data_IF_642794266844
#
_entry.id   IF_642794266844
#
_cell.length_a   1.000
_cell.length_b   1.000
_cell.length_c   1.000
_cell.angle_alpha   90.00
_cell.angle_beta   90.00
_cell.angle_gamma   90.00
#
_symmetry.space_group_name_H-M   'P 1'
#
loop_
_entity.id
_entity.type
_entity.pdbx_description
1 polymer ?
#
# COMPACT_ATOMS: atom_id res chain seq x y z
N UNK A 1 17.77 -1.77 8.05
CA UNK A 1 16.14 -1.30 7.78
C UNK A 1 15.37 -2.54 8.56
N UNK A 2 15.00 -2.13 9.94
CA UNK A 2 14.63 -3.51 10.48
C UNK A 2 12.88 -4.01 10.11
N UNK A 3 12.99 -4.99 9.50
CA UNK A 3 11.58 -5.68 8.94
C UNK A 3 10.46 -4.81 10.15
N UNK A 4 10.71 -5.20 11.73
CA UNK A 4 9.84 -4.91 12.49
C UNK A 4 9.09 -3.47 12.68
N UNK A 5 9.77 -2.50 11.97
CA UNK A 5 9.13 -1.05 11.62
C UNK A 5 8.27 -1.10 10.73
N UNK A 6 7.63 -1.85 10.02
CA UNK A 6 6.53 -2.25 9.43
C UNK A 6 5.43 -2.93 9.21
N UNK A 7 4.87 -2.94 10.96
CA UNK A 7 3.77 -3.99 10.96
C UNK A 7 2.77 -2.76 11.40
N UNK A 8 1.74 -2.76 11.33
CA UNK A 8 0.88 -3.72 9.92
C UNK A 8 1.43 -3.45 8.63
N UNK A 9 1.60 -4.57 7.70
CA UNK A 9 1.76 -4.24 6.05
C UNK A 9 1.08 -3.37 6.08
N UNK A 10 1.55 -2.28 4.92
CA UNK A 10 1.04 -1.10 4.26
C UNK A 10 1.52 -0.98 3.05
N UNK A 11 0.97 -0.36 2.46
CA UNK A 11 1.25 0.49 0.88
C UNK A 11 1.79 2.19 1.48
N UNK A 12 2.43 2.65 0.81
CA UNK A 12 2.95 4.31 0.59
C UNK A 12 2.03 4.66 -0.45
N UNK A 13 1.32 5.87 -0.75
CA UNK A 13 0.82 6.36 -1.75
C UNK A 13 1.29 7.65 -2.18
N UNK A 14 1.60 8.41 -2.82
CA UNK A 14 2.39 9.84 -2.70
C UNK A 14 1.29 10.61 -4.07
N UNK A 15 0.42 12.14 -3.82
CA UNK A 15 -0.46 12.82 -4.62
C UNK A 15 0.33 14.47 -4.41
N UNK A 16 1.18 14.81 -5.23
CA UNK A 16 0.66 16.33 -5.62
C UNK A 16 1.49 16.84 -3.88
N UNK A 17 2.62 16.85 -4.02
CA UNK A 17 3.06 16.83 -2.29
C UNK A 17 2.01 15.77 -1.01
N UNK A 18 1.46 15.47 -1.09
CA UNK A 18 0.59 14.68 -0.20
C UNK A 18 1.24 13.26 -0.13
N UNK A 19 1.26 12.80 1.43
CA UNK A 19 1.62 11.00 1.53
C UNK A 19 0.76 10.45 2.07
N UNK A 20 0.28 9.78 1.80
CA UNK A 20 -0.50 8.30 3.24
C UNK A 20 -0.35 7.09 3.05
N UNK A 21 -0.15 6.11 4.08
CA UNK A 21 -0.03 4.52 4.00
C UNK A 21 -1.64 4.80 4.29
N UNK A 22 -1.83 3.23 3.68
CA UNK A 22 -2.43 2.31 4.12
C UNK A 22 -2.56 0.82 4.29
N UNK A 23 -3.29 0.25 4.67
CA UNK A 23 -3.17 -1.37 5.41
C UNK A 23 -4.17 -1.95 3.99
N UNK A 24 -3.44 -3.28 3.84
CA UNK A 24 -3.95 -4.07 3.03
C UNK A 24 -5.75 -4.29 3.02
N UNK A 25 -5.99 -3.80 4.41
CA UNK A 25 -7.63 -3.59 3.92
C UNK A 25 -8.39 -1.96 3.69
N UNK A 26 -6.99 -1.53 3.19
CA UNK A 26 -7.52 -0.06 2.43
C UNK A 26 -7.92 1.07 3.40
N UNK A 27 -7.45 0.87 5.06
CA UNK A 27 -7.47 1.46 6.21
C UNK A 27 -6.51 2.52 6.03
N UNK A 28 -6.69 3.92 6.13
CA UNK A 28 -5.88 4.79 6.40
C UNK A 28 -4.94 4.62 7.36
N UNK A 29 -3.47 4.28 7.50
CA UNK A 29 -2.67 4.13 8.92
C UNK A 29 -1.93 5.72 8.84
N UNK A 30 -1.51 6.79 8.15
CA UNK A 30 -0.64 7.62 8.56
C UNK A 30 -1.17 8.67 7.28
N UNK A 31 -0.66 10.32 7.51
CA UNK A 31 -0.46 10.90 6.77
C UNK A 31 -2.20 11.30 5.72
N UNK A 32 -2.46 12.29 4.80
CA UNK A 32 -2.88 12.55 4.31
C UNK A 32 -3.36 12.42 2.83
N UNK A 33 -4.72 12.32 1.82
CA UNK A 33 -4.78 12.26 0.55
C UNK A 33 -6.16 13.08 0.56
N UNK A 34 -6.36 14.11 -0.68
CA UNK A 34 -7.39 14.93 -1.02
C UNK A 34 -8.46 13.62 -0.97
N UNK A 35 -9.67 13.48 -1.21
CA UNK A 35 -10.93 12.93 -0.82
C UNK A 35 -10.96 12.02 -1.93
N UNK A 36 -11.07 12.39 -3.52
CA UNK A 36 -11.03 11.54 -4.20
C UNK A 36 -9.56 10.88 -4.41
N UNK A 37 -8.32 11.29 -4.41
CA UNK A 37 -7.02 10.20 -4.31
C UNK A 37 -7.09 9.34 -3.58
N UNK A 38 -7.82 9.82 -2.43
CA UNK A 38 -7.81 8.34 -1.29
C UNK A 38 -8.52 7.08 -1.53
N UNK A 39 -9.73 7.65 -2.35
CA UNK A 39 -10.71 7.08 -2.43
C UNK A 39 -10.60 5.61 -3.40
N UNK A 40 -9.47 6.19 -4.22
CA UNK A 40 -9.15 6.22 -5.68
C UNK A 40 -7.93 4.75 -5.11
N UNK A 41 -6.77 5.17 -4.13
CA UNK A 41 -5.97 4.09 -3.29
C UNK A 41 -6.48 3.47 -2.51
N UNK A 42 -7.93 3.90 -1.80
CA UNK A 42 -8.86 2.23 -1.07
C UNK A 42 -8.52 1.57 -1.72
N UNK A 43 -9.92 1.51 -3.01
CA UNK A 43 -10.45 0.99 -3.93
C UNK A 43 -9.40 0.16 -5.00
N UNK A 44 -7.81 0.77 -5.17
CA UNK A 44 -6.77 -0.21 -5.19
C UNK A 44 -6.43 -1.40 -4.35
N UNK A 45 -6.33 -0.61 -2.98
CA UNK A 45 -5.63 -1.79 -2.28
C UNK A 45 -6.94 -2.86 -2.28
N UNK A 46 -8.25 -2.69 -1.90
CA UNK A 46 -8.98 -3.57 -2.12
C UNK A 46 -8.79 -4.76 -3.01
N UNK A 47 -8.68 -4.17 -4.34
CA UNK A 47 -8.71 -4.94 -5.54
C UNK A 47 -7.77 -6.25 -5.23
N UNK A 48 -6.29 -5.38 -4.85
CA UNK A 48 -5.02 -5.80 -4.86
C UNK A 48 -4.88 -6.77 -3.75
N UNK A 49 -5.61 -6.75 -2.72
CA UNK A 49 -4.98 -7.42 -1.47
C UNK A 49 -3.62 -8.40 -0.96
N UNK A 50 -4.39 -9.87 -2.00
CA UNK A 50 -4.20 -11.33 -2.44
C UNK A 50 -2.66 -10.54 -2.92
N UNK A 51 -2.46 -9.60 -4.12
CA UNK A 51 -1.21 -9.41 -4.30
C UNK A 51 -0.26 -8.69 -3.63
N UNK A 52 -0.87 -7.87 -3.14
CA UNK A 52 0.16 -7.15 -2.28
C UNK A 52 0.25 -7.76 -0.81
N UNK A 53 0.03 -9.30 0.02
CA UNK A 53 0.28 -9.83 0.63
C UNK A 53 1.40 -11.17 -0.12
N UNK A 54 0.92 -11.42 -1.05
CA UNK A 54 2.24 -12.00 -1.79
C UNK A 54 3.04 -11.14 -2.13
N UNK A 55 3.58 -9.96 -2.21
CA UNK A 55 4.43 -9.34 -2.58
C UNK A 55 5.46 -8.87 -1.41
N UNK A 56 4.36 -8.82 -0.37
CA UNK A 56 4.72 -8.55 1.32
C UNK A 56 5.82 -9.57 1.37
N UNK A 57 5.33 -10.67 1.82
CA UNK A 57 6.02 -12.11 2.20
C UNK A 57 7.12 -11.88 1.16
N UNK A 58 7.30 -11.80 -0.08
CA UNK A 58 8.42 -11.82 -1.29
C UNK A 58 9.70 -10.42 -0.38
N UNK A 59 9.38 -9.27 -0.33
CA UNK A 59 10.06 -8.38 0.35
C UNK A 59 10.42 -8.69 2.08
N UNK A 60 9.48 -9.55 2.18
CA UNK A 60 10.36 -9.67 3.40
C UNK A 60 11.15 -10.27 3.69
N UNK A 61 11.28 -11.68 2.49
CA UNK A 61 12.59 -12.29 2.54
C UNK A 61 13.38 -12.01 1.62
N UNK A 62 13.78 -10.82 1.46
CA UNK A 62 14.61 -9.76 0.76
C UNK A 62 14.19 -10.38 -0.72
N UNK A 63 13.20 -10.29 -1.30
CA UNK A 63 13.04 -10.87 -2.93
C UNK A 63 12.57 -10.07 -3.45
N UNK A 64 12.11 -9.76 -4.59
CA UNK A 64 11.74 -8.51 -5.51
C UNK A 64 10.35 -8.82 -5.81
N UNK A 65 9.48 -8.07 -5.14
CA UNK A 65 7.86 -8.25 -5.81
C UNK A 65 7.64 -7.89 -7.29
N UNK A 66 6.49 -8.46 -7.16
CA UNK A 66 5.72 -8.22 -8.76
C UNK A 66 5.21 -6.61 -8.46
N UNK A 67 4.83 -6.21 -9.56
CA UNK A 67 4.16 -5.18 -10.36
C UNK A 67 2.73 -5.76 -10.57
N UNK A 68 2.00 -4.76 -9.41
CA UNK A 68 0.64 -4.77 -9.31
C UNK A 68 0.26 -3.60 -10.50
N UNK A 69 -1.00 -3.99 -11.33
CA UNK A 69 -1.25 -3.10 -12.54
C UNK A 69 -2.06 -1.51 -11.56
N UNK A 70 -2.33 -1.31 -12.12
CA UNK A 70 -2.95 0.25 -11.62
C UNK A 70 -4.28 0.03 -11.96
N UNK A 71 -5.52 0.99 -11.17
CA UNK A 71 -6.70 0.62 -11.15
C UNK A 71 -7.38 1.36 -12.37
N UNK A 72 -8.21 1.05 -13.24
CA UNK A 72 -8.70 1.00 -14.47
C UNK A 72 -10.25 2.22 -14.52
#
# INVERSE_FOLDING_TARGET
MNADDHVPPHIHARYQGHEASFTFDGNLLKGDLPRKQRKLVEAWVLLHAEELEADWELAFNLEHPFRIDPLR
#
